data_IF_529530802374
#
_entry.id   IF_529530802374
#
_cell.length_a   1.000
_cell.length_b   1.000
_cell.length_c   1.000
_cell.angle_alpha   90.00
_cell.angle_beta   90.00
_cell.angle_gamma   90.00
#
_symmetry.space_group_name_H-M   'P 1'
#
loop_
_entity.id
_entity.type
_entity.pdbx_description
1 polymer ?
#
# COMPACT_ATOMS: atom_id res chain seq x y z
N UNK A 1 20.48 39.95 -31.63
CA UNK A 1 19.48 38.71 -31.39
C UNK A 1 18.18 38.91 -31.85
N UNK A 2 17.20 38.04 -32.44
CA UNK A 2 16.04 37.84 -33.04
C UNK A 2 15.02 38.20 -31.90
N UNK A 3 13.69 38.11 -31.89
CA UNK A 3 12.65 37.88 -30.90
C UNK A 3 12.49 35.86 -30.81
N UNK A 4 12.18 35.23 -31.78
CA UNK A 4 12.44 34.48 -32.55
C UNK A 4 13.60 33.30 -31.53
N UNK A 5 14.59 33.90 -31.57
CA UNK A 5 15.40 33.30 -30.99
C UNK A 5 15.18 33.07 -29.39
N UNK A 6 15.12 33.84 -28.65
CA UNK A 6 14.84 34.24 -27.40
C UNK A 6 13.75 32.97 -27.02
N UNK A 7 12.36 33.30 -27.72
CA UNK A 7 11.42 32.63 -27.77
C UNK A 7 11.55 30.61 -27.72
N UNK A 8 12.83 30.46 -28.64
CA UNK A 8 13.50 29.16 -28.79
C UNK A 8 13.78 28.64 -27.73
N UNK A 9 14.74 29.58 -26.98
CA UNK A 9 15.43 29.52 -25.80
C UNK A 9 14.39 29.40 -24.62
N UNK A 10 13.33 30.12 -24.49
CA UNK A 10 12.61 29.85 -23.77
C UNK A 10 11.17 28.60 -23.53
N UNK A 11 11.31 28.56 -24.36
CA UNK A 11 10.78 26.68 -24.98
C UNK A 11 11.39 25.67 -24.47
N UNK A 12 13.08 25.61 -24.80
CA UNK A 12 13.71 24.80 -24.18
C UNK A 12 13.72 24.49 -22.92
N UNK A 13 14.21 25.70 -21.99
CA UNK A 13 13.82 25.62 -20.88
C UNK A 13 12.94 25.14 -20.08
N UNK A 14 11.31 25.47 -20.72
CA UNK A 14 10.45 25.12 -20.02
C UNK A 14 10.02 23.24 -20.37
N UNK A 15 10.90 22.85 -21.54
CA UNK A 15 10.79 21.25 -22.05
C UNK A 15 11.37 20.86 -20.87
N UNK A 16 12.99 21.48 -20.53
CA UNK A 16 13.70 20.57 -19.44
C UNK A 16 12.87 20.52 -18.54
N UNK A 17 11.80 21.86 -17.41
CA UNK A 17 10.98 21.46 -16.46
C UNK A 17 10.39 20.72 -16.83
N UNK A 18 9.41 20.64 -17.66
CA UNK A 18 8.53 19.54 -17.73
C UNK A 18 8.79 17.83 -17.64
N UNK A 19 9.86 17.74 -18.36
CA UNK A 19 10.83 16.56 -18.50
C UNK A 19 10.83 16.20 -16.92
N UNK A 20 11.31 17.12 -16.24
CA UNK A 20 11.84 16.75 -14.90
C UNK A 20 10.54 16.77 -14.04
N UNK A 21 9.09 16.99 -14.46
CA UNK A 21 8.00 17.06 -13.39
C UNK A 21 7.94 15.65 -13.68
N UNK A 22 7.75 15.26 -15.18
CA UNK A 22 7.33 13.81 -15.55
C UNK A 22 8.25 12.67 -14.96
N UNK A 23 9.24 12.96 -14.81
CA UNK A 23 10.51 12.39 -14.16
C UNK A 23 10.34 11.51 -12.34
N UNK A 24 9.93 13.28 -11.75
CA UNK A 24 9.28 13.31 -10.61
C UNK A 24 8.42 12.29 -10.29
N UNK A 25 7.10 12.52 -11.17
CA UNK A 25 5.95 11.53 -11.29
C UNK A 25 6.25 10.64 -11.29
N UNK A 26 6.99 10.13 -12.29
CA UNK A 26 7.12 8.61 -12.32
C UNK A 26 7.77 8.00 -11.06
N UNK A 27 8.67 8.69 -10.73
CA UNK A 27 9.51 8.11 -9.13
C UNK A 27 8.24 8.20 -8.28
N UNK A 28 7.85 8.95 -8.20
CA UNK A 28 6.24 8.89 -6.77
C UNK A 28 5.64 8.02 -7.64
N UNK A 29 5.23 7.68 -8.53
CA UNK A 29 4.58 6.04 -8.54
C UNK A 29 5.17 5.33 -8.53
N UNK A 30 6.33 4.83 -8.48
CA UNK A 30 7.09 3.78 -8.44
C UNK A 30 7.17 3.25 -7.04
N UNK A 31 7.47 4.83 -6.67
CA UNK A 31 7.41 4.73 -4.62
C UNK A 31 5.98 4.25 -4.11
N UNK A 32 4.51 4.75 -4.92
CA UNK A 32 4.00 4.09 -4.34
C UNK A 32 3.33 2.82 -4.42
N UNK A 33 3.94 2.16 -5.89
CA UNK A 33 3.23 1.11 -6.10
C UNK A 33 4.42 -0.42 -5.53
N UNK A 34 5.49 0.31 -5.14
CA UNK A 34 6.41 -0.51 -3.84
C UNK A 34 5.63 -0.23 -2.82
N UNK A 35 5.51 0.82 -2.35
CA UNK A 35 4.68 0.66 -1.22
C UNK A 35 3.65 -0.25 -0.79
N UNK A 36 2.56 -0.15 -1.86
CA UNK A 36 1.53 -1.15 -2.02
C UNK A 36 2.31 -2.55 -2.08
N UNK A 37 3.02 -2.96 -2.78
CA UNK A 37 3.51 -4.19 -2.51
C UNK A 37 3.86 -4.50 -1.46
N UNK A 38 4.79 -3.72 -0.74
CA UNK A 38 5.25 -3.95 1.03
C UNK A 38 3.75 -4.62 1.57
N UNK A 39 3.10 -3.49 1.51
CA UNK A 39 1.84 -3.68 2.30
C UNK A 39 1.26 -5.13 1.40
N UNK A 40 1.28 -5.30 0.86
CA UNK A 40 0.68 -6.72 0.56
C UNK A 40 1.12 -8.11 1.02
N UNK A 41 2.47 -8.02 0.57
CA UNK A 41 3.33 -9.12 1.73
C UNK A 41 3.27 -8.81 3.22
N UNK A 42 3.15 -7.70 3.68
CA UNK A 42 2.81 -7.76 5.33
C UNK A 42 1.37 -8.12 5.79
N UNK A 43 0.69 -8.10 4.52
CA UNK A 43 -0.87 -9.04 4.61
C UNK A 43 -0.72 -10.24 4.25
N UNK A 44 0.47 -10.82 3.67
CA UNK A 44 0.47 -12.36 3.50
C UNK A 44 1.11 -12.73 4.74
N UNK A 45 2.19 -12.18 5.08
CA UNK A 45 2.77 -12.75 6.49
C UNK A 45 2.14 -12.94 7.55
N UNK A 46 0.85 -11.39 7.62
CA UNK A 46 -0.08 -11.59 8.91
C UNK A 46 -1.21 -12.40 9.05
N UNK A 47 -1.36 -12.99 7.66
CA UNK A 47 -2.13 -14.01 7.01
C UNK A 47 -1.85 -15.33 7.91
N UNK A 48 -0.56 -15.52 7.75
CA UNK A 48 0.18 -16.84 8.03
C UNK A 48 0.78 -16.95 9.52
N UNK A 49 0.95 -15.76 10.23
CA UNK A 49 0.97 -15.80 11.24
C UNK A 49 -0.21 -16.00 12.24
N UNK A 50 -1.25 -15.44 11.49
CA UNK A 50 -3.10 -15.98 11.62
C UNK A 50 -3.07 -17.37 12.36
N UNK A 51 -2.90 -18.21 11.08
CA UNK A 51 -3.07 -19.28 10.47
C UNK A 51 -2.46 -20.03 11.09
N UNK A 52 -1.04 -19.65 12.07
CA UNK A 52 -0.29 -20.55 12.87
C UNK A 52 -1.02 -20.18 14.44
N UNK A 53 -0.97 -18.96 14.75
CA UNK A 53 -1.79 -18.60 15.85
C UNK A 53 -3.10 -19.64 15.80
N UNK A 54 -4.12 -19.74 15.11
CA UNK A 54 -5.14 -20.83 15.29
C UNK A 54 -4.89 -22.04 14.99
N UNK A 55 -3.74 -22.85 14.64
CA UNK A 55 -3.49 -24.28 14.46
C UNK A 55 -2.99 -24.52 16.46
N UNK A 56 -2.05 -23.64 16.80
CA UNK A 56 -2.14 -23.30 17.69
C UNK A 56 -3.08 -23.25 19.60
N UNK A 57 -3.85 -22.54 18.80
CA UNK A 57 -5.18 -22.09 19.75
C UNK A 57 -5.87 -23.50 19.62
N UNK A 58 -6.43 -24.11 18.57
CA UNK A 58 -6.68 -25.91 17.99
C UNK A 58 -6.37 -26.86 18.92
N UNK A 59 -4.77 -27.13 18.96
CA UNK A 59 -4.15 -27.66 19.77
C UNK A 59 -4.25 -27.48 21.15
N UNK A 60 -4.17 -26.12 21.90
CA UNK A 60 -3.94 -25.44 23.36
C UNK A 60 -5.11 -25.78 23.79
N UNK A 61 -6.08 -25.60 23.16
CA UNK A 61 -7.64 -26.27 23.80
C UNK A 61 -8.06 -27.10 23.66
N UNK A 62 -8.06 -28.35 22.43
CA UNK A 62 -8.04 -29.61 22.37
C UNK A 62 -7.40 -30.56 23.52
N UNK A 63 -5.96 -30.04 24.21
CA UNK A 63 -5.49 -30.48 25.19
C UNK A 63 -6.16 -30.30 26.67
N UNK A 64 -6.73 -28.20 26.79
CA UNK A 64 -7.80 -27.87 27.91
C UNK A 64 -8.83 -28.64 28.05
N UNK A 65 -9.22 -28.82 26.97
CA UNK A 65 -10.86 -29.45 26.59
C UNK A 65 -10.59 -31.08 27.06
N UNK A 66 -9.67 -32.33 26.74
CA UNK A 66 -9.16 -33.68 27.23
C UNK A 66 -8.94 -33.17 28.62
N UNK A 67 -8.49 -32.24 29.44
CA UNK A 67 -7.85 -32.22 30.77
C UNK A 67 -9.14 -32.32 31.70
N UNK A 68 -10.63 -31.17 31.59
CA UNK A 68 -11.26 -31.40 31.98
C UNK A 68 -12.74 -31.69 32.15
N UNK A 69 -12.37 -32.32 30.44
CA UNK A 69 -13.82 -33.38 29.97
C UNK A 69 -13.67 -34.28 31.32
N UNK A 70 -15.20 -34.66 31.30
CA UNK A 70 -15.60 -35.87 32.25
C UNK A 70 -15.50 -35.43 33.24
N UNK A 71 -14.60 -34.23 33.71
CA UNK A 71 -14.59 -33.89 35.37
C UNK A 71 -15.75 -33.39 36.11
N UNK A 72 -16.16 -33.48 37.36
CA UNK A 72 -16.92 -32.89 38.22
C UNK A 72 -16.37 -31.57 38.67
N UNK A 73 -15.84 -30.70 38.04
CA UNK A 73 -15.83 -29.21 38.65
C UNK A 73 -16.23 -28.48 39.31
N UNK A 74 -15.42 -28.15 40.61
CA UNK A 74 -15.91 -26.85 41.17
C UNK A 74 -16.19 -25.39 40.54
N UNK A 75 -16.96 -24.43 41.41
CA UNK A 75 -16.89 -23.37 40.52
C UNK A 75 -16.10 -22.74 39.92
N UNK A 76 -14.69 -22.57 41.57
CA UNK A 76 -13.56 -22.01 41.12
C UNK A 76 -12.36 -21.87 39.18
N UNK A 77 -12.58 -24.00 39.84
CA UNK A 77 -11.97 -24.92 38.30
C UNK A 77 -12.73 -23.95 36.81
N UNK A 78 -14.09 -23.97 36.88
CA UNK A 78 -14.68 -23.65 35.59
C UNK A 78 -14.20 -22.25 35.49
N UNK A 79 -13.91 -21.06 36.53
CA UNK A 79 -13.92 -20.06 36.29
C UNK A 79 -12.48 -19.46 35.65
N UNK A 80 -11.27 -20.90 36.19
CA UNK A 80 -9.83 -21.31 35.58
C UNK A 80 -9.72 -21.26 34.77
N UNK A 81 -10.85 -22.57 33.96
CA UNK A 81 -10.84 -23.20 32.47
C UNK A 81 -11.23 -22.16 31.77
N UNK A 82 -12.40 -21.08 31.57
CA UNK A 82 -12.43 -19.98 30.88
C UNK A 82 -12.12 -18.95 30.89
N UNK A 83 -11.00 -18.51 32.12
CA UNK A 83 -9.82 -17.53 31.65
C UNK A 83 -8.56 -17.99 31.08
N UNK A 84 -8.26 -19.22 31.24
CA UNK A 84 -7.46 -19.99 30.15
C UNK A 84 -7.99 -20.05 28.57
N UNK A 85 -9.41 -20.74 28.30
CA UNK A 85 -9.60 -20.10 26.98
C UNK A 85 -9.71 -18.23 26.51
N UNK A 86 -9.86 -18.13 27.09
CA UNK A 86 -9.49 -16.31 27.11
C UNK A 86 -8.38 -15.99 26.74
N UNK A 87 -7.51 -16.60 27.39
CA UNK A 87 -5.63 -16.04 27.20
C UNK A 87 -5.45 -16.74 25.80
N UNK A 88 -5.91 -18.13 25.36
CA UNK A 88 -5.55 -18.85 24.35
C UNK A 88 -6.37 -18.35 22.97
N UNK A 89 -7.32 -17.37 23.22
CA UNK A 89 -7.65 -17.25 22.41
C UNK A 89 -7.57 -15.55 21.46
N UNK A 90 -6.87 -14.88 22.71
CA UNK A 90 -6.87 -13.51 22.96
C UNK A 90 -5.50 -13.48 21.76
N UNK A 91 -4.72 -14.15 21.48
CA UNK A 91 -3.62 -13.92 20.38
C UNK A 91 -3.94 -14.17 19.22
N UNK A 92 -4.85 -14.94 18.49
CA UNK A 92 -5.51 -15.08 17.57
C UNK A 92 -6.50 -13.56 17.39
N UNK A 93 -7.22 -13.44 18.46
CA UNK A 93 -8.07 -12.06 18.25
C UNK A 93 -6.93 -10.60 17.86
N UNK A 94 -5.51 -10.81 18.66
CA UNK A 94 -4.82 -9.96 17.93
C UNK A 94 -4.15 -9.72 16.44
N UNK A 95 -3.61 -11.13 16.25
CA UNK A 95 -3.63 -11.35 15.25
C UNK A 95 -4.29 -11.48 13.70
N UNK A 96 -5.83 -11.35 14.36
CA UNK A 96 -6.91 -10.80 13.35
C UNK A 96 -7.36 -9.48 13.46
N UNK A 97 -7.30 -8.72 14.08
CA UNK A 97 -7.06 -7.61 14.17
C UNK A 97 -6.26 -6.92 13.40
N UNK A 98 -4.59 -7.15 13.56
CA UNK A 98 -3.53 -6.83 12.91
C UNK A 98 -3.89 -6.96 11.29
N UNK A 99 -4.30 -8.08 11.02
CA UNK A 99 -4.76 -8.52 9.50
C UNK A 99 -5.83 -7.44 8.61
N UNK A 100 -6.89 -7.17 9.70
CA UNK A 100 -7.78 -6.19 9.14
C UNK A 100 -7.40 -4.88 9.00
N UNK A 101 -6.55 -4.39 10.36
CA UNK A 101 -5.90 -3.26 9.84
C UNK A 101 -4.76 -3.33 8.92
N UNK A 102 -4.17 -4.00 8.14
CA UNK A 102 -3.33 -4.13 7.57
C UNK A 102 -4.49 -4.03 5.63
N UNK A 103 -5.51 -4.84 6.14
CA UNK A 103 -6.46 -4.56 4.86
C UNK A 103 -7.54 -3.12 4.30
N UNK A 104 -7.38 -2.85 5.33
CA UNK A 104 -8.47 -0.97 5.86
C UNK A 104 -7.60 -0.42 4.70
N UNK A 105 -5.76 -0.52 5.27
CA UNK A 105 -4.59 0.06 4.43
C UNK A 105 -4.84 -0.17 2.92
N UNK A 106 -5.22 -1.03 2.08
CA UNK A 106 -5.20 -1.31 0.76
C UNK A 106 -6.10 -0.32 0.46
N UNK A 107 -7.14 -0.30 0.35
CA UNK A 107 -7.83 1.15 -0.21
C UNK A 107 -7.11 2.28 -0.52
N UNK A 108 -6.76 2.96 1.21
CA UNK A 108 -5.51 4.33 0.77
C UNK A 108 -4.47 4.15 -0.55
N UNK A 109 -4.16 2.78 -0.53
CA UNK A 109 -2.68 2.56 -1.38
C UNK A 109 -2.89 3.04 -2.87
N UNK A 110 -4.04 2.51 -3.13
CA UNK A 110 -5.10 2.14 -4.34
C UNK A 110 -4.84 3.52 -4.61
N UNK A 111 -5.50 3.81 -3.81
CA UNK A 111 -6.47 5.76 -4.20
C UNK A 111 -4.57 6.21 -4.37
N UNK A 112 -3.41 6.50 -3.63
CA UNK A 112 -2.57 6.90 -3.89
C UNK A 112 -1.38 6.12 -4.92
N UNK A 113 -1.73 4.81 -5.55
CA UNK A 113 -1.06 4.43 -6.91
C UNK A 113 -2.32 5.58 -8.07
N UNK A 114 -3.77 5.27 -7.63
CA UNK A 114 -4.67 5.88 -8.93
C UNK A 114 -4.21 7.37 -8.91
N UNK A 115 -3.86 8.21 -7.87
CA UNK A 115 -3.41 9.65 -8.30
C UNK A 115 -2.09 10.09 -8.64
N UNK A 116 -1.15 8.94 -8.20
CA UNK A 116 -0.07 8.90 -8.96
C UNK A 116 0.08 9.10 -10.04
N UNK A 117 -1.17 7.89 -10.94
CA UNK A 117 -1.15 7.45 -12.18
C UNK A 117 -1.77 8.80 -12.98
N UNK A 118 -2.54 9.30 -12.47
CA UNK A 118 -2.94 10.25 -12.91
C UNK A 118 -2.17 11.65 -12.92
N UNK A 119 -1.36 11.99 -12.45
CA UNK A 119 -0.24 12.99 -12.58
C UNK A 119 0.78 12.60 -13.47
N UNK A 120 1.43 10.95 -13.58
CA UNK A 120 2.54 10.98 -14.62
C UNK A 120 1.43 10.97 -16.37
N UNK A 121 0.24 10.33 -16.17
CA UNK A 121 -0.56 10.89 -17.20
C UNK A 121 -0.33 12.16 -18.00
N UNK A 122 -1.01 12.85 -17.05
CA UNK A 122 -0.62 14.83 -16.94
C UNK A 122 0.80 15.46 -17.69
N UNK A 123 1.44 15.21 -16.66
CA UNK A 123 2.86 15.44 -16.89
C UNK A 123 3.14 15.22 -18.53
N UNK A 124 2.98 13.71 -18.74
CA UNK A 124 3.29 13.10 -20.20
C UNK A 124 2.87 13.87 -21.40
N UNK A 125 1.47 14.37 -21.44
CA UNK A 125 0.58 15.35 -21.98
C UNK A 125 1.34 16.30 -21.82
N UNK A 126 1.58 17.29 -20.76
CA UNK A 126 2.38 18.73 -20.85
C UNK A 126 3.52 18.64 -21.38
N UNK A 127 4.33 17.44 -21.66
CA UNK A 127 5.65 17.43 -22.21
C UNK A 127 5.36 17.09 -23.83
N UNK A 128 4.45 16.61 -24.09
CA UNK A 128 4.02 16.03 -25.76
C UNK A 128 3.64 17.24 -26.33
N UNK A 129 2.78 18.30 -25.76
CA UNK A 129 2.13 19.76 -25.94
C UNK A 129 3.13 20.71 -25.99
N UNK A 130 4.53 20.44 -25.23
CA UNK A 130 5.67 21.44 -25.93
C UNK A 130 6.51 21.08 -26.89
N UNK A 131 6.36 19.66 -26.92
CA UNK A 131 7.03 19.15 -28.25
C UNK A 131 6.45 19.78 -29.95
N UNK A 132 5.02 20.16 -30.03
CA UNK A 132 3.82 19.99 -30.75
C UNK A 132 4.60 21.55 -31.05
N UNK A 133 4.22 22.46 -29.94
CA UNK A 133 4.68 24.07 -30.15
C UNK A 133 5.59 24.28 -30.33
N UNK A 134 6.97 23.50 -30.25
CA UNK A 134 8.32 23.43 -30.80
C UNK A 134 8.62 23.58 -32.28
N UNK A 135 7.41 22.18 -32.70
CA UNK A 135 7.83 21.91 -33.87
C UNK A 135 7.29 23.38 -34.71
N UNK A 136 5.68 23.74 -34.20
CA UNK A 136 5.13 24.82 -34.88
C UNK A 136 5.83 25.71 -35.15
N UNK A 137 6.73 26.54 -33.99
CA UNK A 137 7.44 27.46 -33.99
C UNK A 137 8.64 27.30 -34.84
N UNK A 138 9.16 26.42 -35.49
CA UNK A 138 10.05 25.93 -36.04
C UNK A 138 9.61 25.72 -37.76
N UNK A 139 8.89 26.33 -37.30
CA UNK A 139 7.66 26.44 -38.88
C UNK A 139 7.36 27.58 -39.52
N UNK A 140 7.50 28.68 -38.18
CA UNK A 140 6.87 29.85 -39.13
C UNK A 140 8.32 30.54 -39.35
N UNK A 141 7.79 31.42 -40.47
CA UNK A 141 8.92 32.11 -41.33
C UNK A 141 9.14 33.52 -40.67
N UNK A 142 10.33 33.77 -40.05
CA UNK A 142 10.95 34.76 -39.51
C UNK A 142 10.76 36.01 -40.40
#
# INVERSE_FOLDING_TARGET
MSHSDVLLGDVETLRRLRRHRADRAERSLREAKRAQQTLLAHIEQASDTLEESRQDEARESAQLLSHYQGQVMTLQALKTWGAQERVLSANTRRDKARLEALQSQQEEKAIRVGSAQKQVTECLRQVEKLQELSLLLAQEPT
#
